data_IF_808860380077
#
_entry.id   IF_808860380077
#
_cell.length_a   1.000
_cell.length_b   1.000
_cell.length_c   1.000
_cell.angle_alpha   90.00
_cell.angle_beta   90.00
_cell.angle_gamma   90.00
#
_symmetry.space_group_name_H-M   'P 1'
#
loop_
_entity.id
_entity.type
_entity.pdbx_description
1 polymer ?
#
# COMPACT_ATOMS: atom_id res chain seq x y z
N UNK A 1 45.05 -33.54 2.67
CA UNK A 1 43.89 -32.81 2.43
C UNK A 1 43.24 -32.67 1.60
N UNK A 2 41.42 -32.98 2.10
CA UNK A 2 40.69 -32.60 1.32
C UNK A 2 39.54 -31.78 2.08
N UNK A 3 39.60 -30.81 2.02
CA UNK A 3 38.49 -29.77 2.61
C UNK A 3 37.08 -30.14 1.53
N UNK A 4 35.81 -30.27 2.26
CA UNK A 4 34.84 -30.40 1.99
C UNK A 4 34.49 -28.94 1.95
N UNK A 5 34.18 -28.50 0.83
CA UNK A 5 33.45 -27.23 0.83
C UNK A 5 31.81 -27.27 0.93
N UNK A 6 31.25 -27.18 1.71
CA UNK A 6 30.01 -27.34 1.74
C UNK A 6 29.14 -25.58 1.14
N UNK A 7 28.92 -25.98 0.62
CA UNK A 7 28.13 -25.09 -0.35
C UNK A 7 26.84 -24.41 0.31
N UNK A 8 27.35 -23.85 1.32
CA UNK A 8 25.73 -23.55 2.11
C UNK A 8 25.09 -22.16 1.36
N UNK A 9 24.05 -22.73 0.36
CA UNK A 9 23.22 -22.22 -0.08
C UNK A 9 21.98 -21.63 0.87
N UNK A 10 22.86 -20.32 0.98
CA UNK A 10 21.72 -19.49 2.33
C UNK A 10 20.26 -19.93 1.22
N UNK A 11 19.45 -20.72 1.58
CA UNK A 11 18.09 -20.44 1.15
C UNK A 11 17.84 -19.12 2.37
N UNK A 12 17.62 -17.95 1.47
CA UNK A 12 16.54 -17.08 1.67
C UNK A 12 15.22 -17.63 1.72
N UNK A 13 14.88 -18.20 3.32
CA UNK A 13 13.22 -19.02 3.10
C UNK A 13 12.76 -17.34 3.02
N UNK A 14 12.07 -17.60 1.96
CA UNK A 14 10.64 -16.74 1.30
C UNK A 14 9.54 -16.50 2.72
N UNK A 15 10.46 -15.53 3.25
CA UNK A 15 9.08 -14.73 4.64
C UNK A 15 9.11 -13.47 4.54
N UNK A 16 7.97 -12.89 5.14
CA UNK A 16 7.44 -11.50 5.52
C UNK A 16 8.48 -10.79 5.45
N UNK A 17 8.71 -9.28 5.45
CA UNK A 17 9.68 -8.80 5.72
C UNK A 17 9.84 -8.06 6.87
N UNK A 18 10.93 -7.69 7.82
CA UNK A 18 11.15 -7.43 9.14
C UNK A 18 10.12 -6.53 9.29
N UNK A 19 9.39 -6.07 10.67
CA UNK A 19 8.67 -4.64 10.98
C UNK A 19 9.50 -3.22 10.74
N UNK A 20 10.87 -3.84 11.62
CA UNK A 20 11.91 -2.68 10.84
C UNK A 20 11.77 -2.33 9.71
N UNK A 21 12.30 -3.17 8.26
CA UNK A 21 12.21 -2.48 7.00
C UNK A 21 11.09 -1.62 6.77
N UNK A 22 9.74 -2.66 6.90
CA UNK A 22 8.85 -2.20 6.69
C UNK A 22 8.33 -0.97 7.16
N UNK A 23 8.49 -0.61 8.46
CA UNK A 23 8.48 0.65 8.79
C UNK A 23 9.05 1.55 8.15
N UNK A 24 10.46 1.41 8.21
CA UNK A 24 11.09 2.17 7.34
C UNK A 24 10.95 2.73 5.66
N UNK A 25 10.60 1.62 5.34
CA UNK A 25 10.00 1.87 3.66
C UNK A 25 8.68 2.47 3.97
N UNK A 26 7.61 2.45 4.74
CA UNK A 26 6.69 3.12 5.12
C UNK A 26 6.37 4.25 4.92
N UNK A 27 7.56 4.94 6.01
CA UNK A 27 7.71 5.94 6.17
C UNK A 27 8.68 6.89 4.54
N UNK A 28 8.91 6.45 4.12
CA UNK A 28 9.61 6.46 2.99
C UNK A 28 8.64 7.03 1.79
N UNK A 29 7.66 6.15 2.02
CA UNK A 29 6.56 6.48 0.87
C UNK A 29 5.78 6.93 1.52
N UNK A 30 5.56 7.31 2.67
CA UNK A 30 4.46 8.87 3.25
C UNK A 30 4.93 10.27 2.71
N UNK A 31 6.74 10.00 2.92
CA UNK A 31 7.21 11.02 2.25
C UNK A 31 6.88 11.23 0.84
N UNK A 32 7.24 10.43 0.27
CA UNK A 32 7.31 10.22 -1.29
C UNK A 32 5.14 11.37 -1.17
N UNK A 33 4.66 10.35 -1.04
CA UNK A 33 3.42 11.51 -0.97
C UNK A 33 2.90 12.44 -0.70
N UNK A 34 3.74 13.11 0.30
CA UNK A 34 4.04 14.14 0.94
C UNK A 34 4.63 14.90 -0.68
N UNK A 35 5.81 14.77 -1.18
CA UNK A 35 6.29 15.15 -2.13
C UNK A 35 5.78 15.30 -3.72
N UNK A 36 5.10 14.23 -3.76
CA UNK A 36 3.94 14.57 -5.09
C UNK A 36 2.65 15.51 -4.98
N UNK A 37 2.35 15.42 -3.50
CA UNK A 37 1.29 16.27 -2.80
C UNK A 37 1.89 17.05 -3.48
N UNK A 38 3.17 17.76 -2.60
CA UNK A 38 3.50 19.16 -2.91
C UNK A 38 4.06 19.18 -4.60
N UNK A 39 4.41 18.62 -4.70
CA UNK A 39 5.23 18.52 -5.96
C UNK A 39 4.79 19.17 -7.56
N UNK A 40 5.42 19.56 -8.62
CA UNK A 40 4.71 18.99 -9.83
C UNK A 40 3.62 18.25 -10.50
N UNK A 41 3.91 17.18 -10.21
CA UNK A 41 3.22 15.72 -10.56
C UNK A 41 2.27 15.50 -9.91
N UNK A 42 1.09 16.33 -9.92
CA UNK A 42 -0.68 16.11 -9.85
C UNK A 42 -0.92 14.66 -10.19
N UNK A 43 -0.34 14.33 -11.21
CA UNK A 43 -0.78 12.89 -11.82
C UNK A 43 -0.55 11.72 -11.52
N UNK A 44 0.06 11.37 -9.85
CA UNK A 44 -0.35 10.20 -9.09
C UNK A 44 -1.68 10.01 -8.96
N UNK A 45 -2.34 11.05 -8.27
CA UNK A 45 -3.91 10.99 -7.94
C UNK A 45 -4.38 10.51 -8.96
N UNK A 46 -4.28 11.03 -10.25
CA UNK A 46 -5.25 10.86 -11.32
C UNK A 46 -5.00 9.47 -12.26
N UNK A 47 -3.57 8.98 -11.94
CA UNK A 47 -3.09 7.90 -12.63
C UNK A 47 -3.87 6.51 -11.21
N UNK A 48 -3.98 6.57 -10.03
CA UNK A 48 -5.02 6.01 -8.97
C UNK A 48 -5.98 5.84 -9.06
N UNK A 49 -6.98 6.95 -9.68
CA UNK A 49 -8.16 7.09 -10.04
C UNK A 49 -8.63 6.51 -10.89
N UNK A 50 -7.97 6.49 -12.00
CA UNK A 50 -8.25 6.02 -13.06
C UNK A 50 -8.33 4.16 -12.83
N UNK A 51 -7.18 3.89 -11.66
CA UNK A 51 -7.06 2.10 -11.10
C UNK A 51 -8.12 1.74 -10.94
N UNK A 52 -8.22 2.69 -9.74
CA UNK A 52 -9.93 2.82 -8.90
C UNK A 52 -11.26 2.13 -10.37
N UNK A 53 -11.37 3.37 -10.91
CA UNK A 53 -12.10 2.95 -11.83
C UNK A 53 -12.56 2.04 -12.76
N UNK A 54 -10.73 1.60 -13.41
CA UNK A 54 -11.05 0.48 -14.03
C UNK A 54 -11.07 -0.72 -13.00
N UNK A 55 -11.00 -1.07 -12.23
CA UNK A 55 -11.78 -1.92 -11.23
C UNK A 55 -13.04 -1.96 -10.98
N UNK A 56 -13.75 -0.58 -10.51
CA UNK A 56 -15.04 -1.06 -10.27
C UNK A 56 -15.70 -0.93 -11.56
N UNK A 57 -15.28 -1.00 -12.99
CA UNK A 57 -16.05 -1.41 -13.88
C UNK A 57 -16.29 -2.59 -14.53
N UNK A 58 -14.88 -3.53 -13.66
CA UNK A 58 -14.72 -4.87 -14.16
C UNK A 58 -15.23 -5.91 -12.82
N UNK A 59 -15.41 -5.37 -12.01
CA UNK A 59 -15.70 -6.29 -10.78
C UNK A 59 -17.03 -5.73 -10.02
N UNK A 60 -17.90 -4.77 -9.89
CA UNK A 60 -18.79 -3.71 -8.98
C UNK A 60 -20.25 -4.04 -9.82
N UNK A 61 -20.89 -4.59 -8.94
CA UNK A 61 -22.52 -4.95 -9.54
C UNK A 61 -23.22 -3.50 -9.90
N UNK A 62 -22.21 -2.45 -9.32
CA UNK A 62 -23.03 -0.81 -9.40
C UNK A 62 -21.76 -0.08 -9.70
N UNK A 63 -20.80 -0.22 -10.84
CA UNK A 63 -19.69 0.65 -11.17
C UNK A 63 -19.69 2.30 -11.17
N UNK A 64 -20.55 2.79 -11.95
CA UNK A 64 -20.36 4.40 -11.15
C UNK A 64 -20.50 4.63 -9.83
N UNK A 65 -21.59 3.68 -8.72
CA UNK A 65 -21.09 4.55 -7.23
C UNK A 65 -20.49 3.72 -6.58
N UNK A 66 -19.36 2.77 -7.27
CA UNK A 66 -18.19 1.97 -6.87
C UNK A 66 -17.04 3.13 -7.05
N UNK A 67 -16.99 3.46 -8.43
CA UNK A 67 -15.83 4.60 -8.84
C UNK A 67 -15.88 6.04 -7.90
N UNK A 68 -17.26 6.47 -7.97
CA UNK A 68 -17.50 7.51 -6.77
C UNK A 68 -17.06 8.00 -5.58
N UNK A 69 -17.55 6.14 -4.94
CA UNK A 69 -17.07 6.20 -3.36
C UNK A 69 -15.82 6.01 -3.23
N UNK A 70 -15.24 5.14 -3.87
CA UNK A 70 -13.87 5.04 -3.72
C UNK A 70 -13.00 6.35 -4.26
N UNK A 71 -13.16 6.75 -5.26
CA UNK A 71 -12.63 8.11 -6.02
C UNK A 71 -12.80 8.95 -4.60
N UNK A 72 -13.72 9.46 -4.08
CA UNK A 72 -13.88 10.30 -2.88
C UNK A 72 -13.04 9.82 -1.47
N UNK A 73 -12.93 8.48 -1.51
CA UNK A 73 -12.61 8.26 -0.30
C UNK A 73 -11.11 7.39 -0.41
N UNK A 74 -10.64 7.37 -1.60
CA UNK A 74 -9.05 7.50 -1.74
C UNK A 74 -8.18 8.91 -1.49
N UNK A 75 -9.03 9.94 -2.77
CA UNK A 75 -8.35 11.27 -2.15
C UNK A 75 -8.14 11.26 -0.91
N UNK A 76 -9.65 11.47 -0.05
CA UNK A 76 -9.59 11.71 1.26
C UNK A 76 -8.35 10.98 2.08
N UNK A 77 -7.65 9.38 1.80
CA UNK A 77 -6.88 8.82 2.30
C UNK A 77 -5.62 9.44 2.14
N UNK A 78 -5.65 9.77 0.92
CA UNK A 78 -4.14 10.53 0.28
C UNK A 78 -3.89 11.90 0.75
N UNK A 79 -4.94 12.73 1.09
CA UNK A 79 -4.67 14.25 1.42
C UNK A 79 -4.55 13.81 2.87
N UNK A 80 -4.82 12.81 3.58
CA UNK A 80 -5.04 12.65 4.95
C UNK A 80 -2.87 11.83 4.96
N UNK A 81 -2.95 10.80 4.05
CA UNK A 81 -1.39 10.79 4.29
C UNK A 81 -0.12 12.15 3.89
N UNK A 82 -0.45 12.59 2.81
CA UNK A 82 0.06 13.72 2.38
C UNK A 82 0.15 14.93 3.97
N UNK A 83 -0.49 14.75 4.39
CA UNK A 83 -0.69 15.95 6.05
C UNK A 83 -0.11 15.17 7.58
N UNK A 84 -0.07 13.77 7.28
CA UNK A 84 0.13 12.89 8.44
C UNK A 84 1.55 13.19 8.79
N UNK A 85 1.86 12.95 10.24
CA UNK A 85 3.77 12.76 10.10
C UNK A 85 3.79 11.32 10.20
N UNK A 86 4.33 11.36 9.30
CA UNK A 86 5.86 9.50 8.90
C UNK A 86 5.25 8.44 9.52
N UNK A 87 5.67 8.74 11.09
CA UNK A 87 5.60 7.52 11.79
C UNK A 87 4.19 7.75 12.25
N UNK A 88 3.73 8.80 12.49
CA UNK A 88 2.05 8.38 13.35
C UNK A 88 0.92 7.65 12.19
N UNK A 89 1.73 7.88 10.96
CA UNK A 89 0.67 6.97 9.83
C UNK A 89 0.96 5.62 9.71
N UNK A 90 2.58 5.70 9.21
CA UNK A 90 3.09 4.34 9.71
C UNK A 90 2.34 3.22 10.75
N UNK A 91 2.40 3.88 12.00
CA UNK A 91 1.59 3.58 13.07
C UNK A 91 0.47 2.91 12.99
N UNK A 92 -0.63 3.96 12.50
CA UNK A 92 -1.57 3.46 12.38
C UNK A 92 -2.13 2.16 11.09
N UNK A 93 -1.16 1.61 10.73
CA UNK A 93 -1.08 0.55 9.85
C UNK A 93 -0.46 -0.37 10.14
N UNK A 94 -0.22 -0.45 11.36
CA UNK A 94 0.62 -1.49 11.82
C UNK A 94 1.92 -1.48 11.32
N UNK A 95 2.82 -1.25 10.80
CA UNK A 95 3.81 -0.85 9.83
C UNK A 95 5.17 -1.06 11.10
N UNK A 96 4.88 0.16 12.42
CA UNK A 96 5.90 0.68 12.79
C UNK A 96 5.34 0.52 13.86
N UNK A 97 6.50 0.09 15.37
CA UNK A 97 6.02 -0.33 16.39
C UNK A 97 6.86 1.14 16.92
N UNK A 98 6.51 1.73 17.57
CA UNK A 98 6.61 2.71 17.86
C UNK A 98 8.05 3.67 18.38
N UNK A 99 8.62 4.35 17.28
CA UNK A 99 9.85 5.31 17.40
C UNK A 99 10.73 4.41 16.11
N UNK A 100 10.45 4.55 14.96
CA UNK A 100 11.82 4.52 14.33
C UNK A 100 12.25 5.57 13.49
N UNK A 101 13.91 5.88 13.49
CA UNK A 101 14.15 7.28 12.50
C UNK A 101 13.90 7.06 11.43
N UNK A 102 13.60 7.75 10.50
CA UNK A 102 13.32 7.61 8.40
C UNK A 102 14.74 8.03 8.61
N UNK A 103 15.83 7.18 7.64
CA UNK A 103 17.55 7.48 7.72
C UNK A 103 17.90 7.60 6.16
N UNK A 104 16.61 7.88 5.29
CA UNK A 104 17.33 8.14 3.76
C UNK A 104 16.19 9.04 3.04
N UNK A 105 17.23 9.79 2.13
CA UNK A 105 16.38 10.36 1.18
C UNK A 105 16.59 9.21 -0.11
N UNK A 106 15.63 8.98 -1.09
CA UNK A 106 15.76 8.21 -1.47
C UNK A 106 14.93 8.42 -2.88
N UNK A 107 15.50 7.93 -4.12
CA UNK A 107 14.61 8.11 -5.17
C UNK A 107 12.95 7.65 -5.07
N UNK A 108 12.43 8.29 -5.91
CA UNK A 108 10.85 7.70 -5.91
C UNK A 108 10.55 6.75 -5.95
N UNK A 109 11.12 6.00 -7.54
CA UNK A 109 10.75 5.04 -8.13
C UNK A 109 11.00 3.66 -6.98
N UNK A 110 12.45 3.68 -6.46
CA UNK A 110 12.92 3.16 -5.39
C UNK A 110 12.00 2.66 -4.21
N UNK A 111 11.80 3.89 -3.83
CA UNK A 111 10.86 4.45 -2.62
C UNK A 111 9.56 3.43 -3.04
N UNK A 112 8.97 3.45 -4.16
CA UNK A 112 7.48 3.06 -4.01
C UNK A 112 7.47 1.41 -4.33
N UNK A 113 8.66 0.93 -5.07
CA UNK A 113 9.00 -0.83 -5.81
C UNK A 113 9.35 -1.25 -4.31
N UNK A 114 9.94 -0.57 -3.47
CA UNK A 114 10.83 -1.19 -1.96
C UNK A 114 9.41 -1.52 -1.14
N UNK A 115 8.59 -0.15 -0.52
CA UNK A 115 6.83 -0.30 -0.42
C UNK A 115 6.07 -1.42 -0.50
N UNK A 116 6.39 -1.67 -1.71
CA UNK A 116 5.28 -2.52 -3.10
C UNK A 116 5.69 -4.26 -2.39
N UNK A 117 7.16 -3.95 -3.25
CA UNK A 117 7.57 -5.30 -2.51
C UNK A 117 6.99 -5.81 -1.13
N UNK A 118 7.57 -5.06 -0.26
CA UNK A 118 7.17 -5.34 1.05
C UNK A 118 5.41 -5.59 1.35
N UNK A 119 4.71 -5.15 1.08
CA UNK A 119 2.78 -5.72 1.06
C UNK A 119 3.09 -6.47 0.53
N UNK A 120 3.89 -6.80 -1.00
CA UNK A 120 3.61 -8.29 -1.65
C UNK A 120 3.86 -9.46 -0.83
N UNK A 121 4.72 -9.39 -0.25
CA UNK A 121 5.75 -9.95 0.67
C UNK A 121 4.78 -10.43 2.28
N UNK A 122 4.10 -9.34 2.57
CA UNK A 122 3.07 -9.61 3.76
C UNK A 122 1.63 -10.34 3.31
N UNK A 123 1.21 -9.70 1.90
CA UNK A 123 -0.11 -10.37 1.20
C UNK A 123 0.31 -11.96 1.20
N UNK A 124 1.73 -12.11 0.69
CA UNK A 124 2.12 -13.62 0.33
C UNK A 124 2.35 -14.75 1.32
N UNK A 125 3.05 -13.94 2.54
CA UNK A 125 3.61 -14.54 3.86
C UNK A 125 2.85 -14.15 5.14
N UNK A 126 2.31 -13.41 5.31
CA UNK A 126 2.00 -12.81 6.56
C UNK A 126 0.37 -12.80 6.24
N UNK A 127 -0.79 -13.36 6.53
CA UNK A 127 -1.88 -12.97 6.26
C UNK A 127 -2.74 -12.30 7.54
N UNK A 128 -2.17 -12.36 8.76
CA UNK A 128 -2.24 -11.33 9.67
C UNK A 128 -2.43 -10.54 9.83
N UNK A 129 -0.72 -10.00 9.66
CA UNK A 129 -0.73 -8.14 9.22
C UNK A 129 -1.38 -7.67 7.93
N UNK A 130 -1.60 -8.53 6.61
CA UNK A 130 -1.88 -8.09 5.82
C UNK A 130 -3.52 -7.76 5.78
N UNK A 131 -4.16 -8.45 6.92
CA UNK A 131 -5.64 -8.36 7.28
C UNK A 131 -5.69 -6.74 7.80
N UNK A 132 -4.78 -6.96 9.29
CA UNK A 132 -4.33 -5.51 9.81
C UNK A 132 -4.54 -4.45 8.75
N UNK A 133 -3.44 -4.51 8.00
CA UNK A 133 -3.49 -3.28 6.74
C UNK A 133 -4.24 -2.95 6.45
N UNK A 134 -5.13 -4.22 5.82
CA UNK A 134 -6.57 -3.99 4.83
C UNK A 134 -7.78 -3.38 5.73
N UNK A 135 -7.92 -3.64 7.13
CA UNK A 135 -8.88 -2.97 8.21
C UNK A 135 -8.50 -1.65 8.40
N UNK A 136 -7.62 -1.45 8.54
CA UNK A 136 -7.05 0.40 8.47
C UNK A 136 -6.88 0.93 7.37
N UNK A 137 -6.57 0.69 6.29
CA UNK A 137 -7.24 1.02 4.71
C UNK A 137 -8.45 1.10 4.71
N UNK A 138 -9.21 0.24 4.74
CA UNK A 138 -10.77 0.03 4.42
C UNK A 138 -11.89 1.29 5.51
N UNK A 139 -11.03 1.47 6.42
CA UNK A 139 -11.40 2.60 7.53
C UNK A 139 -11.30 3.62 7.45
N UNK A 140 -10.05 4.17 6.96
CA UNK A 140 -9.43 5.38 5.97
C UNK A 140 -10.29 5.82 4.41
N UNK A 141 -10.82 4.88 3.82
CA UNK A 141 -10.95 4.99 2.54
C UNK A 141 -12.75 5.40 2.96
N UNK A 142 -12.86 4.53 3.84
CA UNK A 142 -14.79 4.85 3.98
C UNK A 142 -15.31 5.96 4.97
N UNK A 143 -14.08 6.73 5.57
CA UNK A 143 -14.36 7.88 6.19
C UNK A 143 -14.54 8.72 5.50
N UNK A 144 -13.57 8.45 3.94
CA UNK A 144 -13.89 9.66 3.27
C UNK A 144 -15.32 9.53 2.48
N UNK A 145 -16.02 9.08 2.65
CA UNK A 145 -17.32 8.76 1.62
C UNK A 145 -18.38 9.54 2.49
N UNK A 146 -19.26 9.76 1.44
CA UNK A 146 -20.79 10.50 2.07
C UNK A 146 -20.95 9.01 3.65
N UNK A 147 -21.66 9.84 4.85
CA UNK A 147 -22.45 8.99 6.10
C UNK A 147 -23.42 8.09 5.59
N UNK A 148 -23.31 8.30 4.88
CA UNK A 148 -24.81 7.06 4.27
C UNK A 148 -24.07 6.33 3.71
N UNK A 149 -23.12 6.35 2.99
CA UNK A 149 -22.37 5.10 2.24
C UNK A 149 -21.24 4.56 3.28
N UNK A 150 -21.14 4.83 3.83
CA UNK A 150 -20.08 4.05 5.10
C UNK A 150 -20.08 2.79 5.37
N UNK A 151 -21.42 2.24 5.91
CA UNK A 151 -22.13 1.21 5.86
C UNK A 151 -21.80 0.19 4.58
N UNK A 152 -21.90 0.62 3.62
CA UNK A 152 -22.36 0.09 2.23
C UNK A 152 -20.35 -0.44 1.73
N UNK A 153 -19.69 1.22 1.45
CA UNK A 153 -18.43 1.02 1.36
C UNK A 153 -17.16 -0.03 2.47
N UNK A 154 -17.51 -0.27 3.85
CA UNK A 154 -16.87 -0.93 4.85
C UNK A 154 -17.30 -2.60 4.30
N UNK A 155 -18.52 -2.71 4.21
CA UNK A 155 -18.99 -4.10 3.79
C UNK A 155 -18.20 -4.46 2.52
N UNK A 156 -18.48 -3.66 1.18
CA UNK A 156 -18.03 -4.02 0.13
C UNK A 156 -16.02 -3.85 0.23
N UNK A 157 -15.51 -3.14 0.86
CA UNK A 157 -13.94 -3.32 1.02
C UNK A 157 -13.88 -4.63 2.01
N UNK A 158 -14.37 -4.98 2.82
CA UNK A 158 -14.42 -6.22 3.41
C UNK A 158 -14.48 -7.88 2.69
N UNK A 159 -15.63 -7.60 1.75
CA UNK A 159 -15.88 -8.37 1.00
C UNK A 159 -14.47 -8.56 -0.17
N UNK A 160 -13.64 -7.77 -0.59
CA UNK A 160 -12.82 -7.66 -1.77
C UNK A 160 -11.56 -7.85 -1.05
N UNK A 161 -11.25 -7.78 0.43
CA UNK A 161 -10.08 -8.52 1.12
C UNK A 161 -9.48 -9.50 0.88
N UNK A 162 -9.95 -10.64 0.27
CA UNK A 162 -9.00 -11.82 -0.41
C UNK A 162 -9.22 -11.37 -1.66
N UNK A 163 -9.57 -10.63 -2.42
CA UNK A 163 -9.03 -10.79 -4.00
C UNK A 163 -7.87 -9.51 -3.93
N UNK A 164 -8.03 -8.82 -3.17
CA UNK A 164 -7.15 -7.87 -2.87
C UNK A 164 -5.49 -8.55 -2.33
N UNK A 165 -5.30 -9.03 -1.50
CA UNK A 165 -4.55 -9.97 -1.03
C UNK A 165 -4.13 -10.85 -2.18
N UNK A 166 -4.80 -11.38 -2.64
CA UNK A 166 -4.94 -12.12 -4.00
C UNK A 166 -3.70 -11.34 -5.25
N UNK A 167 -4.52 -10.53 -6.07
CA UNK A 167 -3.92 -9.42 -6.59
C UNK A 167 -2.56 -9.06 -6.14
N UNK A 168 -2.39 -8.83 -5.19
CA UNK A 168 -1.02 -8.09 -4.07
C UNK A 168 0.47 -9.16 -4.20
N UNK A 169 -0.35 -10.54 -3.34
CA UNK A 169 0.66 -11.58 -3.97
C UNK A 169 1.54 -11.31 -5.16
N UNK A 170 1.10 -11.09 -6.24
CA UNK A 170 1.56 -12.05 -7.90
C UNK A 170 1.86 -10.25 -8.40
N UNK A 171 1.88 -8.70 -7.57
CA UNK A 171 2.22 -7.74 -8.34
C UNK A 171 3.76 -7.40 -8.52
N UNK A 172 3.97 -7.11 -9.90
CA UNK A 172 5.58 -6.54 -9.65
C UNK A 172 5.42 -5.10 -9.97
N UNK A 173 6.20 -4.79 -8.15
CA UNK A 173 6.20 -3.70 -7.58
C UNK A 173 6.77 -2.53 -8.69
N UNK A 174 7.78 -3.28 -9.89
CA UNK A 174 8.29 -1.98 -10.83
C UNK A 174 6.75 -1.57 -11.21
N UNK A 175 6.43 -2.41 -11.55
CA UNK A 175 4.95 -2.01 -12.96
C UNK A 175 4.04 -1.30 -12.25
N UNK A 176 3.80 -1.99 -10.85
CA UNK A 176 2.76 -1.35 -9.80
C UNK A 176 3.47 0.55 -9.74
N UNK A 177 4.37 0.49 -9.42
CA UNK A 177 4.38 2.00 -9.59
C UNK A 177 4.59 2.72 -10.56
N UNK A 178 4.76 1.99 -11.64
CA UNK A 178 5.20 2.39 -13.52
C UNK A 178 3.27 2.73 -13.48
N UNK A 179 2.70 2.20 -12.88
CA UNK A 179 1.28 2.80 -13.49
C UNK A 179 0.65 3.19 -12.34
N UNK A 180 1.26 4.22 -11.52
CA UNK A 180 1.35 5.46 -11.24
C UNK A 180 1.93 6.48 -11.60
N UNK A 181 2.79 6.67 -12.47
CA UNK A 181 3.88 7.35 -12.52
C UNK A 181 5.02 7.82 -11.83
N UNK A 182 5.47 7.28 -10.94
CA UNK A 182 6.42 7.12 -10.03
C UNK A 182 7.72 7.09 -10.63
N UNK A 183 7.23 5.59 -11.28
CA UNK A 183 8.52 5.09 -12.18
C UNK A 183 7.53 5.33 -13.23
#
# INVERSE_FOLDING_TARGET
>A
MKVFFACLLAFTAAQAPTKEQTCQDCKAFNNLIKDEANGPNNNIIKAFLNQINLACNETSSQPPLCGISLDSGFLNWWTAAANADPEAWCESYSFCDSSSPSLFAFDHCDTCTAFTDDLSKIAKYDSDWWNAFWSQFSEDICAGVPPFETKFCTKEMAAYNPQAQAGMTDIDPTLACAALTIC
#
